data_IF_635947674204
#
_entry.id   IF_635947674204
#
_cell.length_a   1.000
_cell.length_b   1.000
_cell.length_c   1.000
_cell.angle_alpha   90.00
_cell.angle_beta   90.00
_cell.angle_gamma   90.00
#
_symmetry.space_group_name_H-M   'P 1'
#
loop_
_entity.id
_entity.type
_entity.pdbx_description
1 polymer ?
#
# COMPACT_ATOMS: atom_id res chain seq x y z
N UNK A 1 -11.50 17.77 16.20
CA UNK A 1 -9.92 17.45 16.17
C UNK A 1 -9.76 15.92 15.40
N UNK A 2 -9.51 15.75 14.41
CA UNK A 2 -8.71 14.50 14.00
C UNK A 2 -7.57 13.76 14.45
N UNK A 3 -7.54 12.56 14.60
CA UNK A 3 -6.16 12.04 15.34
C UNK A 3 -5.71 10.98 14.38
N UNK A 4 -4.74 11.10 13.93
CA UNK A 4 -3.83 10.52 13.23
C UNK A 4 -2.64 9.80 13.70
N UNK A 5 -2.75 8.18 12.98
CA UNK A 5 -2.05 7.34 13.79
C UNK A 5 -1.68 6.48 12.27
N UNK A 6 0.03 6.59 12.60
CA UNK A 6 1.00 5.60 12.15
C UNK A 6 0.62 4.26 12.26
N UNK A 7 0.06 2.90 11.75
CA UNK A 7 0.15 2.01 12.32
C UNK A 7 0.47 0.77 10.91
N UNK A 8 1.82 0.73 10.23
CA UNK A 8 2.53 0.31 9.35
C UNK A 8 2.08 -1.23 8.97
N UNK A 9 2.22 -1.72 10.33
CA UNK A 9 2.05 -3.41 10.05
C UNK A 9 0.29 -3.80 10.08
N UNK A 10 -0.49 -2.66 9.42
CA UNK A 10 -2.13 -3.03 9.19
C UNK A 10 -1.93 -4.26 8.62
N UNK A 11 -1.46 -4.82 7.54
CA UNK A 11 -1.50 -5.81 5.96
C UNK A 11 -1.35 -7.27 7.08
N UNK A 12 -0.33 -6.78 7.80
CA UNK A 12 0.00 -8.16 9.08
C UNK A 12 -1.52 -8.39 10.34
N UNK A 13 -1.56 -7.47 10.56
CA UNK A 13 -2.56 -7.55 11.29
C UNK A 13 -3.90 -8.30 10.99
N UNK A 14 -4.25 -7.78 10.07
CA UNK A 14 -4.91 -8.36 8.79
C UNK A 14 -4.91 -9.57 8.71
N UNK A 15 -3.80 -10.31 8.54
CA UNK A 15 -3.56 -11.58 8.56
C UNK A 15 -4.01 -12.20 9.40
N UNK A 16 -3.48 -11.71 10.23
CA UNK A 16 -3.84 -12.53 11.90
C UNK A 16 -5.27 -12.12 12.31
N UNK A 17 -5.94 -11.32 11.87
CA UNK A 17 -7.33 -11.05 12.30
C UNK A 17 -7.67 -11.55 14.06
N UNK A 18 -6.69 -10.79 14.80
CA UNK A 18 -6.96 -10.93 16.69
C UNK A 18 -6.42 -9.59 16.74
N UNK A 19 -7.98 -9.03 17.37
CA UNK A 19 -7.43 -7.89 18.72
C UNK A 19 -6.68 -8.01 19.74
N UNK A 20 -5.99 -9.33 19.73
CA UNK A 20 -4.65 -9.26 21.09
C UNK A 20 -3.23 -9.44 19.81
N UNK A 21 -3.53 -9.03 18.91
CA UNK A 21 -1.98 -9.11 17.61
C UNK A 21 -1.54 -8.84 18.00
N UNK A 22 -0.06 -9.01 18.65
CA UNK A 22 1.01 -8.41 18.63
C UNK A 22 2.09 -8.09 18.01
N UNK A 23 2.78 -6.69 16.97
CA UNK A 23 3.86 -6.92 15.89
C UNK A 23 4.51 -7.26 16.09
N UNK A 24 5.86 -7.91 15.20
CA UNK A 24 6.57 -8.20 15.56
C UNK A 24 7.89 -7.07 16.23
N UNK A 25 9.13 -7.38 16.80
CA UNK A 25 9.73 -5.92 17.20
C UNK A 25 10.17 -5.42 16.12
N UNK A 26 10.33 -5.79 15.27
CA UNK A 26 10.78 -5.08 13.80
C UNK A 26 9.97 -4.13 13.17
N UNK A 27 8.89 -4.65 13.17
CA UNK A 27 7.31 -3.84 12.64
C UNK A 27 7.04 -2.80 13.92
N UNK A 28 7.03 -3.41 15.15
CA UNK A 28 6.81 -1.84 16.03
C UNK A 28 7.99 -1.14 15.78
N UNK A 29 8.99 -1.12 15.51
CA UNK A 29 10.23 -0.22 15.21
C UNK A 29 10.06 0.73 14.29
N UNK A 30 9.67 0.23 13.08
CA UNK A 30 8.92 0.85 11.50
C UNK A 30 8.02 2.01 12.73
N UNK A 31 7.18 1.19 13.29
CA UNK A 31 5.86 2.39 13.85
C UNK A 31 6.54 3.07 14.38
N UNK A 32 7.25 3.24 15.75
CA UNK A 32 7.68 4.16 16.47
C UNK A 32 8.57 5.09 16.18
N UNK A 33 9.66 4.74 15.06
CA UNK A 33 10.45 5.78 14.28
C UNK A 33 10.08 6.95 13.54
N UNK A 34 8.79 5.94 12.89
CA UNK A 34 7.64 6.95 11.82
C UNK A 34 6.67 7.20 12.42
N UNK A 35 6.35 7.35 13.71
CA UNK A 35 4.77 7.71 13.86
C UNK A 35 4.39 8.85 13.90
N UNK A 36 5.78 9.91 13.56
CA UNK A 36 5.41 11.20 13.26
C UNK A 36 5.19 11.55 11.75
N UNK A 37 5.16 10.61 11.32
CA UNK A 37 4.76 10.90 9.39
C UNK A 37 3.51 11.50 9.06
N UNK A 38 2.31 11.28 9.96
CA UNK A 38 1.12 12.02 9.91
C UNK A 38 1.44 13.70 9.87
N UNK A 39 1.80 14.35 10.38
CA UNK A 39 2.12 15.61 10.73
C UNK A 39 1.88 16.22 9.16
N UNK A 40 2.92 15.26 8.18
CA UNK A 40 3.30 15.97 6.73
C UNK A 40 2.29 16.22 6.27
N UNK A 41 0.68 15.54 6.46
CA UNK A 41 -0.50 15.98 5.84
C UNK A 41 -1.53 16.04 6.75
N UNK A 42 -1.27 16.12 8.11
CA UNK A 42 -2.48 16.55 9.38
C UNK A 42 -2.32 18.18 8.91
N UNK A 43 -4.04 18.66 9.60
CA UNK A 43 -4.29 19.86 9.49
C UNK A 43 -4.28 20.72 10.53
N UNK A 44 -4.37 22.38 10.41
CA UNK A 44 -4.26 22.88 11.89
C UNK A 44 -4.82 22.17 13.12
N UNK A 45 -4.70 22.19 14.16
CA UNK A 45 -5.69 21.79 15.13
C UNK A 45 -5.78 20.16 15.15
N UNK A 46 -5.16 19.55 14.25
CA UNK A 46 -4.94 18.17 14.93
C UNK A 46 -4.45 17.39 15.88
N UNK A 47 -4.07 16.04 15.93
CA UNK A 47 -3.38 15.14 16.96
C UNK A 47 -2.60 14.79 15.90
N UNK A 48 -1.57 13.63 16.17
CA UNK A 48 -0.76 12.88 15.89
C UNK A 48 -0.29 11.75 16.75
N UNK A 49 -0.97 10.49 16.82
CA UNK A 49 -0.43 9.93 18.43
C UNK A 49 0.88 9.12 17.80
N UNK A 50 1.88 9.31 18.73
CA UNK A 50 3.31 8.76 18.91
C UNK A 50 3.98 8.13 20.09
N UNK A 51 5.00 7.60 20.09
CA UNK A 51 5.03 7.06 21.59
C UNK A 51 6.09 8.17 22.19
N UNK A 52 7.21 8.98 21.35
CA UNK A 52 7.68 9.92 22.54
C UNK A 52 7.27 11.44 21.41
N UNK A 53 6.83 12.29 22.41
CA UNK A 53 6.14 13.57 21.49
C UNK A 53 7.76 14.34 21.34
N UNK A 54 8.85 14.35 22.70
CA UNK A 54 9.89 15.18 22.63
C UNK A 54 10.53 14.62 20.74
N UNK A 55 10.71 13.16 20.77
CA UNK A 55 11.47 13.14 19.94
C UNK A 55 10.92 13.11 18.41
N UNK A 56 9.47 12.61 18.44
CA UNK A 56 8.67 13.38 17.07
C UNK A 56 8.78 14.88 16.86
N UNK A 57 8.77 15.93 18.25
CA UNK A 57 9.13 17.66 17.64
C UNK A 57 10.58 16.99 16.86
N UNK A 58 11.63 16.66 17.38
CA UNK A 58 13.06 17.03 16.93
C UNK A 58 12.93 16.42 15.14
N UNK A 59 12.35 15.19 15.15
CA UNK A 59 12.51 14.54 13.71
C UNK A 59 11.72 15.19 12.66
N UNK A 60 10.77 15.96 13.04
CA UNK A 60 9.62 17.18 12.06
C UNK A 60 10.96 18.30 12.03
N UNK A 61 11.41 19.05 12.91
CA UNK A 61 11.94 20.17 12.29
C UNK A 61 13.16 19.90 11.47
N UNK A 62 13.99 18.38 11.78
CA UNK A 62 14.74 18.09 10.55
C UNK A 62 13.98 18.34 9.02
N UNK A 63 12.84 18.15 9.06
CA UNK A 63 12.38 18.00 7.52
C UNK A 63 11.73 19.57 6.84
N UNK A 64 12.17 19.98 5.77
CA UNK A 64 11.60 21.11 5.01
C UNK A 64 10.23 21.31 5.34
N UNK A 65 9.49 20.95 6.32
CA UNK A 65 7.50 21.18 6.32
C UNK A 65 7.65 22.57 6.58
N UNK A 66 6.34 23.18 6.85
CA UNK A 66 5.94 24.16 7.11
C UNK A 66 5.33 23.84 8.37
N UNK A 67 5.60 24.91 9.02
CA UNK A 67 5.34 24.92 10.85
C UNK A 67 3.83 24.67 10.86
N UNK A 68 3.36 23.75 11.18
CA UNK A 68 1.80 23.75 12.07
C UNK A 68 1.50 23.56 13.12
N UNK A 69 0.26 24.17 13.65
CA UNK A 69 -0.21 23.30 14.89
C UNK A 69 -0.84 22.32 15.49
N UNK A 70 0.07 21.20 15.36
CA UNK A 70 -0.01 20.16 15.17
C UNK A 70 0.18 19.71 16.34
N UNK A 71 -0.53 18.80 17.57
CA UNK A 71 0.02 18.34 18.66
C UNK A 71 0.27 16.77 18.44
N UNK A 72 1.22 16.60 18.63
CA UNK A 72 1.74 15.40 19.25
C UNK A 72 1.24 14.70 20.43
N UNK A 73 0.80 13.73 20.63
CA UNK A 73 0.26 13.06 21.48
C UNK A 73 0.66 11.79 22.22
N UNK A 74 0.83 11.65 23.42
CA UNK A 74 0.87 9.66 23.44
C UNK A 74 -0.14 9.15 23.99
N UNK A 75 -0.16 8.09 24.35
CA UNK A 75 -1.41 7.14 24.87
C UNK A 75 -2.02 7.81 26.04
N UNK A 76 -1.04 8.24 27.23
CA UNK A 76 -1.90 9.05 28.53
C UNK A 76 -2.39 10.47 27.86
N UNK A 77 -1.55 10.96 27.17
CA UNK A 77 -2.40 12.27 26.59
C UNK A 77 -3.19 12.49 25.76
N UNK A 78 -3.45 11.20 25.39
CA UNK A 78 -4.67 10.79 24.52
C UNK A 78 -6.03 10.37 25.59
N UNK A 79 -5.60 9.62 26.21
CA UNK A 79 -6.70 9.53 27.48
C UNK A 79 -7.33 10.63 28.24
N UNK A 80 -6.44 11.24 28.24
CA UNK A 80 -6.92 12.87 28.92
C UNK A 80 -7.56 13.49 27.86
N UNK A 81 -7.27 13.52 26.30
CA UNK A 81 -8.09 14.62 25.33
C UNK A 81 -9.11 13.87 24.46
N UNK A 82 -9.57 12.21 25.00
CA UNK A 82 -10.36 11.60 24.01
C UNK A 82 -11.33 11.67 24.03
N UNK A 83 -12.69 12.98 24.22
CA UNK A 83 -13.75 13.65 24.51
C UNK A 83 -13.33 14.67 23.61
N UNK A 84 -12.01 15.28 22.72
CA UNK A 84 -11.86 16.67 21.67
C UNK A 84 -11.68 15.64 21.04
N UNK A 85 -11.68 14.42 20.48
CA UNK A 85 -11.36 13.66 18.92
C UNK A 85 -12.72 13.56 18.42
N UNK A 86 -12.88 14.13 17.26
CA UNK A 86 -13.99 13.67 16.68
C UNK A 86 -13.86 13.04 15.48
N UNK A 87 -12.77 12.87 14.46
CA UNK A 87 -12.77 11.75 13.26
C UNK A 87 -11.03 10.82 13.89
N UNK A 88 -10.74 9.74 13.73
CA UNK A 88 -9.94 9.11 14.11
C UNK A 88 -9.51 8.47 12.18
N UNK A 89 -8.30 8.89 11.98
CA UNK A 89 -7.75 8.90 10.08
C UNK A 89 -5.99 7.53 10.92
N UNK A 90 -6.37 6.73 11.00
CA UNK A 90 -5.27 5.24 11.06
C UNK A 90 -4.84 5.54 9.69
N UNK A 91 -3.20 4.75 9.39
CA UNK A 91 -2.62 4.15 8.80
C UNK A 91 -3.64 2.97 7.75
N UNK A 92 -4.32 2.26 8.68
CA UNK A 92 -5.22 1.63 8.17
C UNK A 92 -5.78 0.81 9.36
N UNK A 93 -7.32 0.60 8.90
CA UNK A 93 -8.20 0.32 10.19
C UNK A 93 -8.61 -1.45 10.31
N UNK A 94 -8.13 -1.89 11.52
CA UNK A 94 -7.62 -2.99 11.95
C UNK A 94 -8.60 -3.77 13.38
N UNK A 95 -8.62 -4.87 13.53
CA UNK A 95 -8.95 -5.02 14.69
C UNK A 95 -8.35 -4.92 16.22
N UNK A 96 -7.28 -5.47 15.91
CA UNK A 96 -6.36 -5.03 16.88
C UNK A 96 -5.89 -3.27 17.50
N UNK A 97 -5.99 -2.38 16.13
CA UNK A 97 -5.63 -0.98 16.35
C UNK A 97 -7.28 -0.66 17.00
N UNK A 98 -8.00 -1.32 16.88
CA UNK A 98 -10.16 -0.99 17.33
C UNK A 98 -9.30 -1.02 19.04
N UNK A 99 -9.30 -2.37 19.11
CA UNK A 99 -9.19 -2.40 20.75
C UNK A 99 -8.14 -1.82 21.28
N UNK A 100 -7.11 -1.21 20.56
CA UNK A 100 -6.04 -0.88 21.34
C UNK A 100 -6.87 0.80 21.60
N UNK A 101 -7.59 1.32 20.79
CA UNK A 101 -7.99 2.67 20.78
C UNK A 101 -9.30 2.87 22.06
N UNK A 102 -9.95 1.53 21.76
CA UNK A 102 -10.91 1.25 23.09
C UNK A 102 -10.20 0.96 24.09
N UNK A 103 -9.24 0.59 24.65
CA UNK A 103 -8.63 0.61 25.83
C UNK A 103 -7.93 2.15 26.72
N UNK A 104 -7.87 2.74 25.73
CA UNK A 104 -7.54 4.21 25.74
C UNK A 104 -8.83 5.06 26.02
N UNK A 105 -9.26 4.41 26.04
CA UNK A 105 -10.63 5.34 26.47
C UNK A 105 -11.24 5.83 25.07
N UNK A 106 -10.91 5.72 24.12
CA UNK A 106 -11.59 6.38 22.71
C UNK A 106 -13.37 5.84 22.48
N UNK A 107 -14.35 6.46 22.27
CA UNK A 107 -15.24 6.85 21.86
C UNK A 107 -15.50 5.90 21.67
N UNK A 108 -16.78 4.47 21.94
CA UNK A 108 -16.90 3.46 20.69
C UNK A 108 -17.99 4.13 19.51
N UNK A 109 -18.12 5.04 19.34
CA UNK A 109 -18.98 5.93 17.96
C UNK A 109 -18.14 6.42 17.23
N UNK A 110 -16.50 6.50 17.43
CA UNK A 110 -15.92 6.73 16.26
C UNK A 110 -14.78 6.02 16.05
N UNK A 111 -15.04 4.82 16.43
CA UNK A 111 -14.80 3.51 16.18
C UNK A 111 -15.51 2.44 15.24
N UNK A 112 -14.38 1.96 13.82
CA UNK A 112 -15.77 0.86 13.52
C UNK A 112 -16.14 0.00 13.88
N UNK A 113 -17.50 -0.60 13.24
CA UNK A 113 -18.54 -1.90 13.66
C UNK A 113 -17.21 -3.16 13.64
N UNK A 114 -17.58 -4.02 13.70
CA UNK A 114 -16.76 -5.00 13.54
C UNK A 114 -17.33 -5.73 11.54
N UNK A 115 -18.74 -5.34 11.20
CA UNK A 115 -18.93 -5.50 10.05
C UNK A 115 -18.03 -4.42 8.94
N UNK A 116 -17.97 -3.20 9.68
CA UNK A 116 -16.91 -2.85 8.55
C UNK A 116 -15.59 -2.75 8.27
N UNK A 117 -15.05 -3.76 9.66
CA UNK A 117 -13.56 -4.34 9.16
C UNK A 117 -13.55 -5.49 8.76
N UNK A 118 -14.08 -6.26 8.83
CA UNK A 118 -14.63 -7.38 7.77
C UNK A 118 -14.48 -6.80 6.42
N UNK A 119 -15.52 -5.79 5.90
CA UNK A 119 -15.46 -5.49 4.79
C UNK A 119 -14.09 -4.91 4.22
N UNK A 120 -13.41 -4.12 5.12
CA UNK A 120 -12.25 -3.77 5.04
C UNK A 120 -11.40 -4.96 4.62
N UNK A 121 -10.88 -5.65 5.55
CA UNK A 121 -10.56 -7.10 5.65
C UNK A 121 -10.33 -7.95 4.40
N UNK A 122 -11.82 -8.19 4.00
CA UNK A 122 -12.54 -8.87 2.60
C UNK A 122 -11.74 -8.06 1.35
N UNK A 123 -11.62 -6.80 0.94
CA UNK A 123 -11.01 -5.69 0.20
C UNK A 123 -10.04 -5.47 0.01
N UNK A 124 -9.51 -5.77 1.62
CA UNK A 124 -7.10 -5.83 1.24
C UNK A 124 -7.30 -7.27 1.54
N UNK A 125 -8.19 -8.24 0.99
CA UNK A 125 -7.74 -9.54 0.27
C UNK A 125 -6.91 -9.82 -1.29
N UNK A 126 -5.84 -9.83 -1.65
CA UNK A 126 -5.69 -9.82 -3.24
C UNK A 126 -6.11 -10.72 -3.96
N UNK A 127 -7.35 -11.50 -2.90
CA UNK A 127 -8.63 -12.46 -4.42
C UNK A 127 -9.72 -10.81 -4.48
N UNK A 128 -9.66 -9.78 -4.25
CA UNK A 128 -10.64 -8.56 -4.52
C UNK A 128 -9.66 -7.88 -5.85
N UNK A 129 -8.21 -8.25 -5.44
CA UNK A 129 -7.51 -7.78 -6.47
C UNK A 129 -7.00 -8.46 -7.62
N UNK A 130 -7.40 -9.85 -7.59
CA UNK A 130 -7.19 -10.74 -9.11
C UNK A 130 -8.61 -10.52 -9.12
N UNK A 131 -9.46 -10.57 -9.19
CA UNK A 131 -11.46 -10.33 -9.76
C UNK A 131 -11.04 -8.85 -10.48
N UNK A 132 -10.50 -7.47 -9.32
CA UNK A 132 -10.39 -6.40 -10.09
C UNK A 132 -9.24 -6.36 -11.42
N UNK A 133 -8.44 -6.93 -11.63
CA UNK A 133 -7.53 -7.16 -12.45
C UNK A 133 -8.43 -7.81 -13.96
N UNK A 134 -9.18 -9.02 -13.64
CA UNK A 134 -10.14 -9.93 -14.34
C UNK A 134 -10.89 -8.82 -15.34
N UNK A 135 -11.85 -8.04 -14.56
CA UNK A 135 -12.92 -6.60 -14.85
C UNK A 135 -12.06 -5.30 -15.42
N UNK A 136 -10.77 -5.10 -14.74
CA UNK A 136 -9.88 -4.18 -15.53
C UNK A 136 -9.95 -4.31 -16.96
N UNK A 137 -9.16 -5.55 -17.05
CA UNK A 137 -8.16 -5.81 -18.35
C UNK A 137 -9.62 -6.18 -19.31
N UNK A 138 -10.77 -6.58 -18.93
CA UNK A 138 -11.95 -6.22 -19.58
C UNK A 138 -12.69 -5.42 -20.40
N UNK A 139 -12.24 -4.16 -19.99
CA UNK A 139 -12.60 -3.01 -20.68
C UNK A 139 -11.78 -1.95 -21.32
N UNK A 140 -10.28 -2.48 -21.19
CA UNK A 140 -8.94 -1.94 -21.84
C UNK A 140 -8.75 -2.93 -23.28
N UNK A 141 -8.26 -1.71 -24.16
CA UNK A 141 -7.59 -2.95 -25.49
C UNK A 141 -6.20 -3.61 -25.09
N UNK A 142 -6.13 -4.51 -25.41
CA UNK A 142 -4.98 -5.89 -25.15
C UNK A 142 -4.08 -5.51 -25.71
N UNK A 143 -3.54 -4.39 -26.40
CA UNK A 143 -2.50 -4.51 -27.19
C UNK A 143 -1.28 -3.58 -26.34
N UNK A 144 -1.69 -2.95 -25.27
CA UNK A 144 -1.00 -2.63 -24.24
C UNK A 144 -1.03 -2.89 -23.10
N UNK A 145 -1.60 -3.42 -22.43
CA UNK A 145 -1.65 -4.39 -21.37
C UNK A 145 -1.36 -6.15 -21.52
N UNK A 146 -0.61 -5.86 -19.66
CA UNK A 146 -0.51 -7.25 -19.22
C UNK A 146 -1.10 -7.99 -17.96
N UNK A 147 -0.35 -8.92 -17.38
CA UNK A 147 -0.98 -9.39 -15.67
C UNK A 147 -2.05 -10.36 -16.42
N UNK A 148 -1.89 -11.44 -15.45
CA UNK A 148 -2.33 -12.66 -14.92
C UNK A 148 -2.35 -12.84 -12.99
N UNK A 149 -3.55 -12.86 -12.51
CA UNK A 149 -3.09 -13.49 -10.77
C UNK A 149 -4.37 -14.53 -11.36
N UNK A 150 -3.93 -15.42 -10.36
CA UNK A 150 -5.10 -16.87 -10.05
C UNK A 150 -4.76 -16.73 -8.63
N UNK A 151 -5.93 -17.06 -8.18
CA UNK A 151 -6.24 -16.99 -6.44
C UNK A 151 -6.71 -18.91 -6.81
N UNK A 152 -6.30 -19.46 -5.62
CA UNK A 152 -6.22 -20.95 -5.38
C UNK A 152 -7.01 -20.94 -3.62
N UNK A 153 -7.57 -22.22 -3.29
CA UNK A 153 -7.75 -22.70 -1.77
C UNK A 153 -7.25 -24.10 -1.77
N UNK A 154 -6.51 -24.72 -2.08
CA UNK A 154 -5.84 -25.78 -2.93
C UNK A 154 -4.45 -26.10 -3.06
N UNK A 155 -3.64 -26.90 -2.61
CA UNK A 155 -2.57 -27.39 -3.25
C UNK A 155 -2.15 -27.52 -4.57
N UNK A 156 -3.12 -28.63 -5.00
CA UNK A 156 -3.39 -29.40 -6.35
C UNK A 156 -3.56 -28.31 -7.52
N UNK A 157 -4.35 -27.62 -7.26
CA UNK A 157 -4.86 -26.64 -8.55
C UNK A 157 -3.41 -25.61 -8.82
N UNK A 158 -3.30 -25.16 -7.75
CA UNK A 158 -2.03 -23.89 -7.36
C UNK A 158 -0.34 -24.92 -8.25
N UNK A 159 -0.42 -26.01 -7.91
CA UNK A 159 0.70 -26.85 -8.56
C UNK A 159 0.46 -27.13 -10.33
N UNK A 160 -0.84 -27.60 -10.47
CA UNK A 160 -1.12 -28.07 -11.65
C UNK A 160 -1.00 -26.48 -12.68
N UNK A 161 -1.83 -25.34 -12.04
CA UNK A 161 -1.55 -24.32 -12.39
C UNK A 161 0.23 -23.43 -12.66
N UNK A 162 1.22 -24.04 -11.49
CA UNK A 162 2.58 -23.49 -11.83
C UNK A 162 3.20 -24.31 -12.87
N UNK A 163 3.25 -25.27 -13.22
CA UNK A 163 3.14 -25.65 -14.46
C UNK A 163 3.01 -24.95 -15.89
N UNK A 164 1.46 -25.30 -15.52
CA UNK A 164 0.96 -24.55 -17.06
C UNK A 164 2.11 -22.75 -17.09
N UNK A 165 2.53 -22.00 -16.22
CA UNK A 165 2.71 -20.86 -16.25
C UNK A 165 3.89 -20.80 -16.84
N UNK A 166 4.99 -21.87 -15.66
CA UNK A 166 6.39 -21.42 -15.42
C UNK A 166 6.89 -20.67 -14.39
N UNK A 167 7.99 -19.69 -14.86
CA UNK A 167 8.05 -18.50 -13.85
C UNK A 167 6.97 -17.84 -13.22
N UNK A 168 6.97 -18.27 -12.01
CA UNK A 168 5.97 -17.12 -11.82
C UNK A 168 6.53 -16.93 -10.05
N UNK A 169 5.52 -16.03 -9.63
CA UNK A 169 5.53 -15.48 -7.95
C UNK A 169 4.10 -16.25 -7.12
N UNK A 170 4.87 -16.77 -6.11
CA UNK A 170 3.05 -16.96 -5.18
C UNK A 170 3.20 -15.69 -3.98
N UNK A 171 2.05 -15.14 -3.80
CA UNK A 171 1.66 -14.51 -2.95
C UNK A 171 0.46 -14.97 -1.84
N UNK A 172 0.96 -14.32 -0.64
CA UNK A 172 -0.04 -14.47 0.42
C UNK A 172 -1.30 -13.55 0.30
N UNK A 173 -2.39 -14.00 0.57
CA UNK A 173 -4.06 -13.09 0.45
C UNK A 173 -3.53 -11.47 1.44
N UNK A 174 -3.10 -11.55 2.53
CA UNK A 174 -2.89 -10.56 3.31
C UNK A 174 -1.43 -10.32 3.41
N UNK A 175 -0.04 -9.66 2.98
CA UNK A 175 1.12 -9.66 3.64
C UNK A 175 1.77 -8.10 3.48
N UNK A 176 2.12 -7.49 4.57
CA UNK A 176 3.51 -6.49 4.39
C UNK A 176 4.48 -6.56 3.62
N UNK A 177 4.83 -5.53 2.71
CA UNK A 177 6.63 -4.81 2.92
C UNK A 177 6.56 -6.53 2.18
N UNK A 178 6.87 -7.22 1.26
CA UNK A 178 7.46 -8.44 0.02
C UNK A 178 7.45 -9.52 1.19
N UNK A 179 7.02 -9.80 2.40
CA UNK A 179 7.46 -10.71 3.26
C UNK A 179 6.52 -11.61 3.22
N UNK A 180 5.58 -11.67 2.28
CA UNK A 180 4.19 -12.60 1.61
C UNK A 180 4.48 -13.43 0.40
N UNK A 181 5.99 -13.04 -0.24
CA UNK A 181 6.00 -13.49 -1.67
C UNK A 181 7.28 -14.26 -1.76
N UNK A 182 6.64 -15.34 -2.87
CA UNK A 182 7.74 -17.04 -2.96
C UNK A 182 8.05 -16.67 -4.38
N UNK A 183 8.96 -16.66 -5.06
CA UNK A 183 9.48 -16.87 -6.56
C UNK A 183 9.44 -18.08 -6.60
N UNK A 184 9.33 -18.65 -7.77
CA UNK A 184 9.24 -20.29 -7.89
C UNK A 184 9.12 -20.45 -9.38
N UNK A 185 9.55 -21.84 -9.82
CA UNK A 185 9.01 -22.29 -11.58
C UNK A 185 7.89 -23.55 -11.55
N UNK A 186 7.56 -23.85 -13.15
CA UNK A 186 6.68 -25.39 -12.98
C UNK A 186 6.82 -25.64 -11.74
N UNK A 187 7.52 -26.24 -11.28
CA UNK A 187 8.19 -27.28 -9.87
C UNK A 187 8.25 -26.04 -8.66
N UNK A 188 6.89 -26.24 -7.87
CA UNK A 188 6.98 -25.32 -6.69
C UNK A 188 7.70 -26.46 -5.71
N UNK A 189 8.86 -25.91 -4.98
CA UNK A 189 9.89 -26.20 -3.95
C UNK A 189 8.37 -26.84 -2.62
N UNK A 190 8.91 -28.36 -2.01
CA UNK A 190 8.37 -28.46 -1.04
C UNK A 190 8.19 -27.40 0.22
N UNK A 191 9.39 -26.85 0.56
CA UNK A 191 9.11 -25.35 1.02
C UNK A 191 7.94 -24.51 1.12
N UNK A 192 7.98 -23.75 -0.14
CA UNK A 192 7.12 -23.13 -0.81
C UNK A 192 5.88 -23.55 -0.79
N UNK A 193 5.50 -25.28 -0.88
CA UNK A 193 4.10 -25.75 -1.02
C UNK A 193 4.21 -25.93 0.88
N UNK A 194 5.10 -25.96 1.38
CA UNK A 194 4.74 -25.99 2.60
C UNK A 194 4.32 -24.62 3.57
N UNK A 195 4.78 -23.67 2.69
CA UNK A 195 4.64 -22.47 3.06
C UNK A 195 2.69 -22.09 2.62
N UNK A 196 2.71 -22.63 1.55
CA UNK A 196 1.51 -21.99 0.82
C UNK A 196 0.32 -23.07 1.83
N UNK A 197 0.77 -24.01 2.06
CA UNK A 197 -0.61 -24.84 2.72
C UNK A 197 -0.93 -24.35 3.95
N UNK A 198 0.35 -24.04 5.15
CA UNK A 198 0.14 -23.01 6.21
C UNK A 198 -0.62 -21.46 5.80
N UNK A 199 -0.22 -20.99 4.89
CA UNK A 199 -1.10 -19.75 4.05
C UNK A 199 -2.23 -19.87 4.00
N UNK A 200 -2.95 -21.08 3.34
CA UNK A 200 -4.27 -21.16 2.58
C UNK A 200 -5.00 -22.26 3.86
N UNK A 201 -4.67 -22.54 4.89
CA UNK A 201 -4.97 -22.40 6.20
C UNK A 201 -5.02 -21.18 7.15
N UNK A 202 -4.39 -20.42 6.87
CA UNK A 202 -4.68 -19.17 7.46
C UNK A 202 -5.56 -17.86 7.31
N UNK A 203 -5.29 -18.13 6.09
CA UNK A 203 -6.41 -17.12 5.10
C UNK A 203 -6.96 -17.73 4.21
N UNK A 204 -6.86 -18.33 3.75
CA UNK A 204 -8.70 -19.21 3.40
C UNK A 204 -7.88 -19.27 1.67
N UNK A 205 -6.64 -18.71 1.24
CA UNK A 205 -6.20 -19.12 -0.04
C UNK A 205 -4.76 -18.36 -0.33
N UNK A 206 -4.41 -18.52 -1.48
CA UNK A 206 -2.90 -18.24 -1.79
C UNK A 206 -3.24 -18.11 -2.99
N UNK A 207 -2.11 -16.78 -4.08
CA UNK A 207 -2.22 -16.32 -5.34
C UNK A 207 -0.89 -16.79 -5.92
N UNK A 208 -1.17 -16.92 -6.93
CA UNK A 208 -0.02 -17.14 -7.80
C UNK A 208 0.07 -16.43 -9.12
N UNK A 209 0.89 -15.59 -9.82
CA UNK A 209 1.10 -15.08 -11.24
C UNK A 209 2.24 -15.13 -11.93
N UNK A 210 2.21 -14.97 -13.02
CA UNK A 210 3.43 -14.81 -13.94
C UNK A 210 4.30 -14.43 -13.33
N UNK A 211 5.85 -14.87 -13.34
CA UNK A 211 6.81 -13.68 -13.50
C UNK A 211 6.86 -12.39 -14.30
N UNK A 212 6.74 -11.26 -14.16
CA UNK A 212 7.35 -10.60 -15.30
C UNK A 212 9.05 -9.57 -14.83
N UNK A 213 9.16 -9.49 -16.09
CA UNK A 213 10.34 -8.54 -15.96
C UNK A 213 10.17 -7.11 -15.84
N UNK A 214 9.73 -6.84 -14.47
CA UNK A 214 9.24 -5.22 -14.54
C UNK A 214 10.85 -4.17 -14.59
N UNK A 215 10.29 -3.27 -15.21
CA UNK A 215 11.10 -2.53 -15.44
C UNK A 215 10.99 -0.70 -14.31
N UNK A 216 10.04 -1.09 -13.88
CA UNK A 216 9.22 0.16 -13.17
C UNK A 216 7.99 -0.07 -12.41
N UNK A 217 8.04 0.11 -11.10
CA UNK A 217 7.06 0.27 -10.37
C UNK A 217 6.50 1.97 -10.05
N UNK A 218 4.96 2.12 -9.88
CA UNK A 218 4.14 2.79 -9.94
C UNK A 218 2.65 2.48 -9.54
N UNK A 219 1.48 3.43 -8.61
CA UNK A 219 0.74 3.35 -8.06
C UNK A 219 -0.28 4.47 -8.90
N UNK A 220 -1.34 4.18 -8.65
CA UNK A 220 -2.26 5.52 -8.67
C UNK A 220 -3.07 5.23 -7.14
N UNK A 221 -2.67 6.65 -6.48
CA UNK A 221 -3.43 6.75 -5.03
C UNK A 221 -4.83 7.69 -4.95
N UNK A 222 -5.63 6.94 -4.42
CA UNK A 222 -6.65 7.45 -4.02
C UNK A 222 -7.58 7.88 -2.88
N UNK A 223 -8.53 8.45 -2.80
CA UNK A 223 -9.39 9.13 -1.61
C UNK A 223 -10.63 8.57 -1.78
N UNK A 224 -11.49 7.61 -0.95
CA UNK A 224 -12.75 7.54 -0.91
C UNK A 224 -13.58 8.61 0.07
N UNK A 225 -14.56 9.31 -0.20
CA UNK A 225 -15.11 10.02 0.60
C UNK A 225 -16.57 9.47 0.32
N UNK A 226 -17.55 9.29 0.99
CA UNK A 226 -19.08 9.58 1.06
C UNK A 226 -19.62 8.33 0.33
N UNK A 227 -18.79 7.79 -0.60
CA UNK A 227 -18.41 6.48 -1.55
C UNK A 227 -18.56 6.77 -2.99
N UNK A 228 -17.77 8.16 -2.66
CA UNK A 228 -16.75 9.15 -4.42
C UNK A 228 -15.58 8.25 -4.25
N UNK A 229 -14.76 8.24 -5.58
CA UNK A 229 -13.70 7.70 -5.78
C UNK A 229 -12.90 9.01 -5.91
N UNK A 230 -11.80 9.66 -5.34
CA UNK A 230 -10.80 10.51 -6.07
C UNK A 230 -9.67 9.97 -6.16
N UNK A 231 -9.30 10.49 -7.25
CA UNK A 231 -7.75 10.40 -7.84
C UNK A 231 -6.84 10.98 -7.04
N UNK A 232 -5.60 11.16 -6.33
CA UNK A 232 -4.55 11.97 -5.59
C UNK A 232 -3.46 12.38 -6.33
N UNK A 233 -2.81 11.18 -7.46
CA UNK A 233 -1.98 11.10 -8.48
C UNK A 233 -1.39 9.96 -8.23
N UNK A 234 -0.28 10.14 -9.67
CA UNK A 234 0.98 8.72 -9.55
C UNK A 234 1.53 8.94 -8.43
N UNK A 235 2.28 7.77 -7.90
CA UNK A 235 3.52 7.68 -7.09
C UNK A 235 4.27 6.65 -7.95
N UNK A 236 5.59 7.33 -8.66
CA UNK A 236 6.55 6.54 -8.67
C UNK A 236 7.68 6.02 -7.80
N UNK A 237 7.90 4.70 -7.42
CA UNK A 237 8.73 4.04 -6.38
C UNK A 237 9.87 3.02 -6.69
N UNK A 238 10.71 3.21 -6.40
CA UNK A 238 11.79 1.98 -6.35
C UNK A 238 11.36 0.81 -5.28
N UNK A 239 11.57 -0.62 -5.61
CA UNK A 239 11.44 -1.64 -4.71
C UNK A 239 12.58 -2.63 -5.63
N UNK A 240 13.19 -3.30 -4.54
CA UNK A 240 14.11 -4.08 -4.00
C UNK A 240 14.09 -5.56 -3.34
N UNK A 241 13.82 -6.90 -4.49
CA UNK A 241 13.50 -8.14 -3.89
C UNK A 241 11.92 -7.75 -3.46
N UNK A 242 11.11 -7.18 -4.31
CA UNK A 242 9.49 -7.00 -4.05
C UNK A 242 9.34 -6.22 -2.52
N UNK A 243 10.11 -5.80 -1.89
CA UNK A 243 10.54 -4.59 -0.61
C UNK A 243 10.68 -3.09 -0.85
N UNK A 244 9.70 -2.48 -0.49
CA UNK A 244 9.65 -0.28 -0.92
C UNK A 244 11.15 -0.28 -0.68
N UNK A 245 11.72 0.80 -1.44
CA UNK A 245 13.06 1.48 -0.89
C UNK A 245 12.77 2.93 -1.08
N UNK A 246 12.09 3.55 -2.36
CA UNK A 246 11.88 4.54 -1.69
C UNK A 246 11.06 5.25 -3.19
N UNK A 247 10.43 6.94 -3.22
CA UNK A 247 9.59 7.20 -4.19
C UNK A 247 9.91 8.56 -4.28
N UNK A 248 9.43 8.63 -5.79
CA UNK A 248 9.61 10.35 -6.55
C UNK A 248 8.92 10.92 -6.23
N UNK A 249 9.41 12.47 -5.21
CA UNK A 249 8.53 13.35 -4.81
C UNK A 249 8.78 14.63 -6.09
N UNK A 250 7.81 14.52 -6.45
CA UNK A 250 7.66 15.22 -7.72
C UNK A 250 6.24 15.53 -8.74
N UNK A 251 6.05 16.47 -8.73
CA UNK A 251 4.89 16.87 -9.88
C UNK A 251 3.90 16.05 -10.67
N UNK A 252 3.04 15.63 -11.09
CA UNK A 252 1.97 15.04 -11.92
C UNK A 252 2.72 14.85 -13.58
N UNK A 253 2.92 16.10 -13.49
CA UNK A 253 3.43 15.64 -15.07
C UNK A 253 5.20 15.21 -15.23
N UNK A 254 6.46 15.41 -14.31
CA UNK A 254 7.17 14.94 -14.50
C UNK A 254 6.87 13.20 -14.09
N UNK A 255 6.34 13.07 -13.52
CA UNK A 255 5.79 11.11 -12.91
C UNK A 255 5.13 10.78 -14.63
N UNK A 256 4.46 11.56 -15.29
CA UNK A 256 3.99 10.84 -16.52
C UNK A 256 5.10 10.90 -17.70
N UNK A 257 5.66 12.02 -17.34
CA UNK A 257 7.00 12.13 -18.19
C UNK A 257 7.92 11.37 -18.10
N UNK A 258 8.38 10.64 -17.01
CA UNK A 258 8.74 9.17 -16.99
C UNK A 258 8.31 7.80 -17.15
N UNK A 259 7.03 7.75 -16.97
CA UNK A 259 6.61 6.56 -17.58
C UNK A 259 6.48 6.52 -18.93
N UNK A 260 5.68 7.74 -19.15
CA UNK A 260 5.47 8.07 -20.63
C UNK A 260 7.18 7.60 -21.33
N UNK A 261 8.29 7.46 -21.30
CA UNK A 261 9.50 6.65 -21.94
C UNK A 261 9.43 5.37 -22.21
N UNK A 262 8.46 4.95 -21.45
CA UNK A 262 8.29 3.31 -21.87
C UNK A 262 6.91 3.06 -22.30
N UNK A 263 5.85 4.16 -22.31
CA UNK A 263 4.34 3.69 -22.12
C UNK A 263 3.81 4.70 -23.00
N UNK A 264 3.24 4.14 -24.04
CA UNK A 264 2.09 5.80 -24.67
C UNK A 264 1.06 6.16 -23.36
N UNK A 265 1.29 7.35 -22.81
CA UNK A 265 0.85 7.67 -21.89
C UNK A 265 -0.72 8.40 -21.52
N UNK A 266 -1.40 8.06 -22.94
CA UNK A 266 -2.61 8.16 -22.76
C UNK A 266 -3.70 6.99 -22.20
N UNK A 267 -2.84 5.40 -22.39
CA UNK A 267 -3.23 4.40 -21.73
C UNK A 267 -3.43 4.45 -20.51
N UNK A 268 -2.64 4.97 -19.40
CA UNK A 268 -2.49 5.72 -17.99
C UNK A 268 -4.38 6.14 -18.15
N UNK A 269 -4.31 7.17 -18.97
CA UNK A 269 -5.82 8.15 -18.96
C UNK A 269 -7.30 7.04 -18.73
N UNK A 270 -6.98 6.34 -19.69
CA UNK A 270 -7.64 4.88 -20.01
C UNK A 270 -7.79 3.82 -18.23
N UNK A 271 -6.35 3.62 -18.30
CA UNK A 271 -6.46 2.71 -16.96
C UNK A 271 -7.26 3.54 -15.93
N UNK A 272 -6.73 4.74 -15.38
CA UNK A 272 -7.24 5.57 -14.50
C UNK A 272 -8.97 5.73 -14.17
N UNK A 273 -9.19 5.77 -15.72
CA UNK A 273 -10.53 6.52 -15.54
C UNK A 273 -11.68 5.12 -15.19
N UNK A 274 -11.20 3.73 -16.16
CA UNK A 274 -11.66 2.54 -15.71
C UNK A 274 -11.68 1.88 -14.60
N UNK A 275 -10.64 2.27 -13.84
CA UNK A 275 -10.19 1.69 -12.61
C UNK A 275 -10.94 2.45 -11.45
N UNK A 276 -10.92 3.89 -11.70
CA UNK A 276 -12.05 5.04 -10.65
C UNK A 276 -13.45 4.22 -10.72
N UNK A 277 -13.88 4.00 -12.05
CA UNK A 277 -15.50 3.39 -11.99
C UNK A 277 -15.46 1.91 -11.50
N UNK A 278 -14.61 1.19 -11.66
CA UNK A 278 -14.77 -0.34 -10.99
C UNK A 278 -14.44 -0.22 -9.33
N UNK A 279 -13.55 0.62 -9.10
CA UNK A 279 -13.45 0.68 -7.66
C UNK A 279 -14.58 1.44 -6.86
N UNK A 280 -15.06 2.72 -7.64
CA UNK A 280 -16.09 2.55 -7.07
C UNK A 280 -17.16 1.91 -6.85
N UNK A 281 -18.02 1.13 -7.90
CA UNK A 281 -18.80 0.19 -7.87
C UNK A 281 -18.50 -0.94 -6.64
N UNK A 282 -17.32 -1.27 -6.67
CA UNK A 282 -17.07 -2.56 -5.91
C UNK A 282 -16.61 -2.02 -4.28
N UNK A 283 -16.35 -0.73 -3.93
CA UNK A 283 -15.99 0.09 -3.08
C UNK A 283 -17.37 0.76 -1.95
N UNK A 284 -17.58 0.94 -2.78
CA UNK A 284 -18.84 2.32 -2.29
C UNK A 284 -19.98 1.57 -1.37
N UNK A 285 -19.55 2.46 -0.25
CA UNK A 285 -20.67 2.27 0.96
C UNK A 285 -19.54 0.88 2.14
N UNK A 286 -18.56 0.13 1.84
CA UNK A 286 -17.91 -0.44 2.33
C UNK A 286 -16.28 0.11 2.88
N UNK A 287 -15.96 1.07 2.47
CA UNK A 287 -14.63 1.95 2.74
C UNK A 287 -14.85 3.48 2.65
N UNK A 288 -13.87 4.09 3.73
CA UNK A 288 -13.75 5.32 3.63
C UNK A 288 -12.52 5.69 4.13
N UNK A 289 -11.36 6.27 3.25
CA UNK A 289 -10.03 6.33 3.81
C UNK A 289 -9.31 6.64 2.41
N UNK A 290 -8.18 6.45 2.59
CA UNK A 290 -7.02 6.62 1.64
C UNK A 290 -7.03 4.84 0.35
N UNK A 291 -6.65 4.82 -0.41
CA UNK A 291 -6.09 3.66 -1.14
C UNK A 291 -5.06 4.00 -2.05
N UNK A 292 -4.62 2.90 -2.60
CA UNK A 292 -3.47 3.08 -3.54
C UNK A 292 -3.70 1.40 -4.31
N UNK A 293 -3.30 1.44 -5.77
CA UNK A 293 -3.31 0.56 -6.43
C UNK A 293 -2.04 0.56 -6.85
N UNK A 294 -1.23 -0.81 -6.62
CA UNK A 294 0.00 -1.05 -7.29
C UNK A 294 0.10 -1.19 -8.81
N UNK A 295 1.19 -0.67 -9.95
CA UNK A 295 1.23 -1.07 -10.90
C UNK A 295 2.09 -0.84 -11.28
N UNK A 296 2.81 -2.03 -12.11
CA UNK A 296 4.36 -2.09 -12.96
C UNK A 296 4.20 -2.06 -14.43
N UNK A 297 5.26 -0.99 -15.29
CA UNK A 297 5.79 -1.44 -16.57
C UNK A 297 6.48 -2.94 -16.88
N UNK A 298 6.04 -3.40 -17.57
CA UNK A 298 7.09 -4.88 -17.79
C UNK A 298 7.47 -4.90 -18.85
N UNK A 299 9.22 -5.41 -19.28
CA UNK A 299 9.31 -5.36 -20.50
C UNK A 299 8.91 -6.54 -20.79
N UNK A 300 8.51 -6.77 -22.43
CA UNK A 300 8.38 -8.17 -23.13
C UNK A 300 9.44 -8.41 -24.09
N UNK A 301 10.55 -9.23 -24.32
CA UNK A 301 11.08 -9.20 -25.97
C UNK A 301 9.69 -10.22 -26.70
N UNK A 302 9.06 -9.84 -27.68
CA UNK A 302 7.99 -10.83 -28.15
C UNK A 302 8.68 -11.61 -29.69
N UNK A 303 10.15 -11.63 -29.21
CA UNK A 303 10.74 -12.70 -30.25
C UNK A 303 12.57 -12.47 -29.81
N UNK A 304 13.35 -13.27 -29.97
CA UNK A 304 14.36 -13.72 -29.64
C UNK A 304 15.26 -12.92 -31.07
N UNK A 305 14.90 -12.80 -32.21
CA UNK A 305 15.48 -11.48 -33.00
C UNK A 305 14.72 -10.12 -33.37
N UNK A 306 13.88 -9.63 -32.04
CA UNK A 306 13.35 -8.15 -32.00
C UNK A 306 14.80 -7.81 -31.42
N UNK A 307 14.90 -6.67 -32.16
CA UNK A 307 16.42 -5.90 -31.41
C UNK A 307 15.83 -4.88 -30.19
N UNK A 308 14.39 -4.87 -30.69
CA UNK A 308 13.17 -3.73 -29.82
C UNK A 308 13.27 -4.24 -28.55
N UNK A 309 13.26 -3.49 -27.34
CA UNK A 309 12.36 -3.98 -26.18
C UNK A 309 10.68 -3.04 -26.62
N UNK A 310 9.82 -3.96 -26.23
CA UNK A 310 8.37 -4.03 -26.59
C UNK A 310 8.09 -3.82 -24.77
N UNK A 311 7.34 -2.72 -24.01
CA UNK A 311 6.92 -2.51 -23.48
C UNK A 311 5.82 -2.41 -22.81
N UNK A 312 4.79 -2.86 -21.76
CA UNK A 312 3.51 -3.00 -21.36
C UNK A 312 3.10 -2.87 -20.09
N UNK A 313 1.63 -2.49 -19.70
CA UNK A 313 1.49 -2.20 -17.95
C UNK A 313 0.89 -3.21 -17.67
N UNK A 314 1.46 -3.55 -16.44
CA UNK A 314 0.40 -4.39 -15.67
C UNK A 314 -0.41 -3.58 -14.43
N UNK A 315 -1.68 -3.33 -14.83
CA UNK A 315 -2.10 -1.66 -14.23
C UNK A 315 -3.08 -2.11 -13.11
N UNK A 316 -2.84 -3.74 -12.83
CA UNK A 316 -3.42 -4.12 -11.23
C UNK A 316 -2.55 -4.79 -10.62
N UNK A 317 -1.62 -4.33 -9.78
CA UNK A 317 -0.54 -5.37 -8.99
C UNK A 317 -1.45 -6.19 -7.22
N UNK A 318 -1.96 -5.18 -6.61
CA UNK A 318 -2.25 -4.73 -5.60
C UNK A 318 -3.20 -3.65 -5.25
N UNK A 319 -4.11 -3.83 -4.46
CA UNK A 319 -4.82 -2.97 -3.37
C UNK A 319 -4.44 -2.64 -2.65
N UNK A 320 -4.43 -1.55 -2.16
CA UNK A 320 -3.83 -1.32 -0.61
C UNK A 320 -4.72 -0.12 -0.05
N UNK A 321 -6.03 -1.06 0.88
CA UNK A 321 -6.83 0.10 1.24
C UNK A 321 -6.52 0.79 2.35
N UNK A 322 -5.30 1.72 2.59
CA UNK A 322 -4.72 2.13 3.31
C UNK A 322 -4.30 2.93 2.85
N UNK A 323 -3.30 4.24 3.64
CA UNK A 323 -2.23 5.44 3.13
C UNK A 323 -1.08 4.41 3.20
N UNK A 324 -0.44 4.81 2.14
CA UNK A 324 0.95 4.29 1.23
C UNK A 324 1.66 5.18 1.59
N UNK A 325 3.34 4.92 0.75
CA UNK A 325 4.07 5.87 0.77
C UNK A 325 4.18 6.92 -0.13
N UNK A 326 3.63 6.34 -1.05
CA UNK A 326 3.32 7.08 -2.08
C UNK A 326 2.36 8.18 -2.11
N UNK A 327 1.08 7.98 -1.01
CA UNK A 327 0.41 9.16 -0.18
C UNK A 327 1.15 9.48 0.78
N UNK A 328 2.23 9.37 0.97
CA UNK A 328 3.45 10.26 1.83
C UNK A 328 4.42 11.04 0.56
N UNK A 329 4.78 10.56 -0.32
CA UNK A 329 5.32 11.67 -1.30
C UNK A 329 4.49 12.37 -2.10
N UNK A 330 3.17 12.43 -2.04
CA UNK A 330 2.51 13.30 -3.00
C UNK A 330 2.10 14.20 -1.91
N UNK A 331 1.94 14.13 -0.62
CA UNK A 331 1.87 15.11 0.72
C UNK A 331 2.98 16.17 1.09
N UNK A 332 4.43 14.96 0.50
CA UNK A 332 5.17 16.43 0.54
C UNK A 332 5.60 17.18 -0.34
N UNK A 333 5.39 16.42 -1.64
CA UNK A 333 5.37 17.46 -2.85
C UNK A 333 4.63 18.78 -2.45
N UNK A 334 3.18 18.69 -1.75
CA UNK A 334 2.14 19.43 -1.53
C UNK A 334 3.17 20.63 -0.75
N UNK A 335 3.62 20.21 0.49
CA UNK A 335 4.07 20.49 1.27
C UNK A 335 5.20 22.05 1.28
N UNK A 336 6.01 20.91 0.78
CA UNK A 336 8.05 21.85 -0.08
C UNK A 336 8.05 22.51 -1.55
N UNK A 337 7.24 21.61 -2.52
CA UNK A 337 6.92 22.36 -3.99
C UNK A 337 8.36 21.51 -4.46
N UNK A 338 9.16 20.49 -4.21
CA UNK A 338 10.44 20.38 -4.39
C UNK A 338 10.10 19.32 -5.74
N UNK A 339 10.73 19.44 -6.89
CA UNK A 339 11.05 18.59 -7.62
C UNK A 339 12.63 17.65 -7.42
N UNK A 340 12.25 16.28 -9.04
CA UNK A 340 13.36 15.63 -8.78
C UNK A 340 13.82 15.36 -7.04
N UNK A 341 13.23 15.31 -6.19
CA UNK A 341 13.90 14.46 -4.91
C UNK A 341 13.27 12.86 -4.85
N UNK A 342 14.51 12.28 -3.99
CA UNK A 342 13.59 10.80 -3.62
C UNK A 342 13.59 10.27 -2.07
N UNK A 343 12.52 10.30 -1.89
CA UNK A 343 12.11 10.01 -0.29
C UNK A 343 12.13 8.34 -0.77
N UNK A 344 13.40 8.39 1.02
CA UNK A 344 13.80 7.48 1.26
C UNK A 344 13.31 6.63 2.47
N UNK A 345 12.96 5.65 3.35
CA UNK A 345 13.02 5.23 4.76
C UNK A 345 14.83 3.95 4.83
N UNK A 346 15.25 4.99 5.36
CA UNK A 346 16.89 4.37 5.67
C UNK A 346 16.93 3.88 7.12
N UNK A 347 17.50 2.54 7.54
CA UNK A 347 17.83 2.46 8.43
C UNK A 347 19.26 2.90 9.12
N UNK A 348 19.92 3.45 10.08
CA UNK A 348 21.05 3.86 10.41
C UNK A 348 21.32 3.31 10.96
N UNK A 349 21.36 2.11 11.54
CA UNK A 349 21.89 1.03 12.46
C UNK A 349 21.54 0.87 13.81
N UNK A 350 20.25 2.05 14.09
CA UNK A 350 19.59 2.47 15.01
C UNK A 350 18.03 2.25 15.27
N UNK A 351 17.82 3.33 14.08
CA UNK A 351 16.47 3.40 14.06
C UNK A 351 16.05 3.84 12.94
N UNK A 352 14.93 3.48 11.98
CA UNK A 352 14.15 4.05 10.59
C UNK A 352 13.95 4.98 10.55
N UNK A 353 14.10 6.08 9.39
CA UNK A 353 14.82 7.57 9.35
C UNK A 353 14.22 8.07 8.21
N UNK A 354 13.44 8.89 7.91
CA UNK A 354 12.93 9.61 6.48
C UNK A 354 14.11 10.40 5.87
N UNK A 355 14.64 10.01 4.85
CA UNK A 355 15.55 11.08 3.78
C UNK A 355 14.79 11.55 2.92
N UNK A 356 15.13 12.90 2.20
CA UNK A 356 14.96 13.27 1.47
C UNK A 356 15.97 14.09 0.90
N UNK A 357 16.55 13.01 -0.59
CA UNK A 357 17.56 13.29 -1.67
C UNK A 357 17.32 13.91 -2.94
N UNK A 358 18.28 14.70 -3.26
CA UNK A 358 17.98 14.92 -4.51
C UNK A 358 17.81 13.48 -5.39
N UNK A 359 16.53 13.16 -6.77
CA UNK A 359 17.00 12.17 -7.21
C UNK A 359 17.91 12.03 -8.56
N UNK A 360 18.50 11.06 -8.81
CA UNK A 360 19.15 10.79 -9.77
C UNK A 360 18.87 10.93 -11.28
#
# INVERSE_FOLDING_TARGET
MTLHIFNPEHDMSLAQNSPNYTPSHAALQIRNDLAFLPYIWAKQGDAVLVNDVTEACVLVEKLPLKKKEVCFVDASTLESISDKIEIISPWGWNCTLKEQLRRVGIPQRLLPSDEQLAKIADLSNRKFAVNLLSALKASLAANAIVGKSYYFDNLDDLRAKAKDIGKAVIKAPWSGSGRGLRFTDEEISTVHLNWAKNVIAQQQGIILEPYYNKVEDFAMEFYVEEGCMKYCGLSVFLSLHGAYTGSIIANENKKRSLLGQFINIEVLDTIRESLTDLLEQNIKGKYKGPLGVDMMIVESRRSSDSTTASYFIHPLVEVNLRRTMGHVALSLYDEIKAQDKLMQIMFDGSRHILEINDSV
#
